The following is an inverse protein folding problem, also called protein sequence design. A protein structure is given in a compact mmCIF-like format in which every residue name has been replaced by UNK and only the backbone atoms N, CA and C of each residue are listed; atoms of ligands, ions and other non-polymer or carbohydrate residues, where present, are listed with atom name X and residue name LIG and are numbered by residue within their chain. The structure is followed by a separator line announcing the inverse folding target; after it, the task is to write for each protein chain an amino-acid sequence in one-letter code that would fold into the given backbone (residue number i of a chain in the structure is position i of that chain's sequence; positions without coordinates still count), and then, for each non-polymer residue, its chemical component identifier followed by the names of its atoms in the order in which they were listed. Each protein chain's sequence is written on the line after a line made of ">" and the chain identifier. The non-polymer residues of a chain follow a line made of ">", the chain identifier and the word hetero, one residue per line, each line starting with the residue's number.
data_IF_784391727593
#
_entry.id   IF_784391727593
#
_cell.length_a   1.000
_cell.length_b   1.000
_cell.length_c   1.000
_cell.angle_alpha   90.00
_cell.angle_beta   90.00
_cell.angle_gamma   90.00
#
_symmetry.space_group_name_H-M   'P 1'
#
loop_
_entity.id
_entity.type
_entity.pdbx_description
1 polymer ?
#
# COMPACT_ATOMS: atom_id res chain seq x y z
N UNK A 1 82.60 -3.32 4.38
CA UNK A 1 82.56 -2.06 5.29
C UNK A 1 81.07 -1.63 4.61
N UNK A 2 79.77 -2.08 5.42
CA UNK A 2 78.55 -1.24 5.43
C UNK A 2 78.13 0.06 6.69
N UNK A 3 78.47 1.02 6.11
CA UNK A 3 77.98 2.05 7.36
C UNK A 3 76.37 1.78 7.85
N UNK A 4 75.40 1.52 8.72
CA UNK A 4 74.21 1.35 9.24
C UNK A 4 74.66 3.01 9.82
N UNK A 5 73.52 3.90 9.06
CA UNK A 5 72.88 5.15 9.46
C UNK A 5 71.88 5.06 10.17
N UNK A 6 71.74 5.23 11.24
CA UNK A 6 70.39 5.17 12.52
C UNK A 6 70.03 6.92 12.77
N UNK A 7 68.81 6.74 11.78
CA UNK A 7 68.03 7.87 12.45
C UNK A 7 67.32 8.31 13.38
N UNK A 8 67.88 8.94 14.35
CA UNK A 8 67.44 8.74 15.22
C UNK A 8 65.37 9.95 15.10
N UNK A 9 64.48 9.21 15.14
CA UNK A 9 63.05 9.61 15.24
C UNK A 9 62.76 10.14 16.66
N UNK A 10 62.51 11.58 16.19
CA UNK A 10 62.72 12.44 17.76
C UNK A 10 61.16 12.35 18.20
N UNK A 11 61.16 12.16 19.56
CA UNK A 11 59.97 11.54 20.55
C UNK A 11 58.89 12.58 20.14
N UNK A 12 59.05 13.73 20.00
CA UNK A 12 58.19 14.70 19.65
C UNK A 12 57.03 14.99 18.48
N UNK A 13 57.50 14.33 17.72
CA UNK A 13 57.33 13.88 16.23
C UNK A 13 55.94 12.59 16.38
N UNK A 14 56.52 11.70 16.94
CA UNK A 14 55.79 10.29 17.62
C UNK A 14 54.42 11.02 18.52
N UNK A 15 54.73 11.86 19.06
CA UNK A 15 53.68 12.63 19.46
C UNK A 15 52.41 13.37 19.06
N UNK A 16 53.05 13.98 17.82
CA UNK A 16 51.99 14.90 17.12
C UNK A 16 51.51 14.41 16.15
N UNK A 17 51.85 12.71 15.81
CA UNK A 17 51.09 12.02 14.89
C UNK A 17 49.93 11.32 15.39
N UNK A 18 50.55 10.97 16.67
CA UNK A 18 49.43 10.18 17.75
C UNK A 18 48.21 11.05 17.80
N UNK A 19 48.68 12.02 18.44
CA UNK A 19 47.60 13.46 18.92
C UNK A 19 46.63 13.78 17.42
N UNK A 20 47.29 13.87 16.15
CA UNK A 20 46.58 13.73 15.21
C UNK A 20 46.19 12.81 14.58
N UNK A 21 46.32 11.71 14.85
CA UNK A 21 45.44 9.91 14.64
C UNK A 21 44.34 10.07 15.73
N UNK A 22 44.30 10.15 16.96
CA UNK A 22 43.56 10.22 17.83
C UNK A 22 42.36 11.41 17.54
N UNK A 23 42.85 12.35 16.81
CA UNK A 23 41.42 13.68 16.71
C UNK A 23 40.59 12.47 15.66
N UNK A 24 41.85 12.31 14.64
CA UNK A 24 41.02 11.94 13.09
C UNK A 24 40.00 10.13 13.32
N UNK A 25 40.40 9.62 14.22
CA UNK A 25 39.61 8.64 14.94
C UNK A 25 37.86 8.91 16.02
N UNK A 26 38.19 10.19 16.67
CA UNK A 26 37.29 10.77 17.39
C UNK A 26 36.32 11.88 16.54
N UNK A 27 36.89 12.15 15.63
CA UNK A 27 35.76 12.90 14.62
C UNK A 27 35.48 11.79 13.77
N UNK A 28 35.63 11.14 13.39
CA UNK A 28 35.16 9.65 12.54
C UNK A 28 34.06 9.04 13.60
N UNK A 29 34.35 8.50 14.54
CA UNK A 29 33.19 8.54 15.35
C UNK A 29 31.80 9.56 15.95
N UNK A 30 32.41 10.63 16.18
CA UNK A 30 31.19 11.74 15.95
C UNK A 30 30.50 11.81 14.50
N UNK A 31 31.03 11.86 13.20
CA UNK A 31 30.56 11.92 11.85
C UNK A 31 29.66 10.33 12.09
N UNK A 32 29.95 9.41 12.35
CA UNK A 32 29.44 8.06 12.53
C UNK A 32 27.96 8.61 13.65
N UNK A 33 28.08 8.62 14.79
CA UNK A 33 26.96 9.11 15.31
C UNK A 33 25.96 9.97 15.18
N UNK A 34 26.44 11.27 14.53
CA UNK A 34 25.40 12.19 13.74
C UNK A 34 24.83 11.79 12.82
N UNK A 35 25.60 10.92 12.33
CA UNK A 35 24.69 10.08 10.39
C UNK A 35 23.46 9.06 11.08
N UNK A 36 23.82 8.80 12.74
CA UNK A 36 23.02 7.65 13.45
C UNK A 36 21.66 8.37 13.86
N UNK A 37 22.10 9.40 14.41
CA UNK A 37 21.37 10.56 15.16
C UNK A 37 20.05 11.43 14.11
N UNK A 38 20.76 11.35 13.10
CA UNK A 38 19.98 12.50 11.84
C UNK A 38 19.20 11.20 11.46
N UNK A 39 18.63 10.36 11.82
CA UNK A 39 17.75 9.69 10.94
C UNK A 39 15.51 9.77 12.41
N UNK A 40 16.65 10.27 13.39
CA UNK A 40 15.54 10.36 14.55
C UNK A 40 14.49 11.25 14.19
N UNK A 41 13.49 10.99 13.83
CA UNK A 41 12.26 11.82 13.43
C UNK A 41 11.97 13.07 12.98
N UNK A 42 11.96 13.24 12.17
CA UNK A 42 11.02 14.27 11.29
C UNK A 42 9.76 14.26 11.95
N UNK A 43 9.49 15.24 12.90
CA UNK A 43 8.13 15.62 13.42
C UNK A 43 7.16 15.18 12.07
N UNK A 44 6.10 14.76 12.47
CA UNK A 44 5.05 15.15 11.16
C UNK A 44 4.77 16.59 10.98
N UNK A 45 5.20 16.88 9.86
CA UNK A 45 5.45 18.63 8.80
C UNK A 45 3.93 18.89 9.29
N UNK A 46 3.61 19.71 9.95
CA UNK A 46 2.57 20.05 9.51
C UNK A 46 1.40 20.24 10.98
N UNK A 47 0.36 20.58 10.83
CA UNK A 47 -0.73 20.31 11.75
C UNK A 47 -1.55 18.79 11.92
N UNK A 48 -1.23 17.98 11.45
CA UNK A 48 -1.72 16.81 11.20
C UNK A 48 -2.17 16.66 12.78
N UNK A 49 -3.60 16.32 13.02
CA UNK A 49 -3.98 16.60 14.24
C UNK A 49 -4.77 14.94 14.49
N UNK A 50 -4.82 13.98 14.83
CA UNK A 50 -5.14 12.90 15.17
C UNK A 50 -6.35 12.98 15.95
N UNK A 51 -7.28 13.39 16.49
CA UNK A 51 -7.96 13.75 17.88
C UNK A 51 -8.11 12.18 18.54
N UNK A 52 -7.83 11.32 19.21
CA UNK A 52 -8.09 10.63 19.94
C UNK A 52 -8.85 11.23 20.91
N UNK A 53 -9.35 10.32 21.81
CA UNK A 53 -10.42 10.80 23.30
C UNK A 53 -9.32 10.93 24.19
N UNK A 54 -7.77 10.33 24.15
CA UNK A 54 -6.98 9.98 24.99
C UNK A 54 -6.10 10.93 24.64
N UNK A 55 -6.04 11.21 23.13
CA UNK A 55 -4.57 11.91 22.84
C UNK A 55 -3.19 11.49 22.51
N UNK A 56 -3.73 9.68 22.48
CA UNK A 56 -2.58 9.03 22.21
C UNK A 56 -2.30 8.65 20.76
N UNK A 57 -2.88 8.52 20.11
CA UNK A 57 -2.99 7.96 19.14
C UNK A 57 -2.19 8.75 18.06
N UNK A 58 -1.63 8.35 17.19
CA UNK A 58 -0.60 9.42 16.60
C UNK A 58 -0.42 8.95 15.10
N UNK A 59 -0.50 7.67 14.91
CA UNK A 59 -0.80 6.83 13.96
C UNK A 59 -1.96 6.00 13.42
N UNK A 60 -2.15 5.81 12.18
CA UNK A 60 -3.35 4.87 11.72
C UNK A 60 -3.16 3.64 10.76
N UNK A 61 -2.98 2.36 10.87
CA UNK A 61 -2.30 1.74 9.77
C UNK A 61 -3.80 0.48 9.48
N UNK A 62 -4.10 0.72 8.54
CA UNK A 62 -5.56 0.29 7.99
C UNK A 62 -4.84 -1.09 6.79
N UNK A 63 -4.84 -2.34 7.25
CA UNK A 63 -5.09 -3.26 6.72
C UNK A 63 -5.85 -4.13 6.16
N UNK A 64 -5.79 -4.46 4.75
CA UNK A 64 -7.53 -5.11 4.10
C UNK A 64 -6.51 -6.43 3.84
N UNK A 65 -7.27 -7.46 4.13
CA UNK A 65 -6.74 -9.18 3.25
C UNK A 65 -7.76 -9.16 2.03
N UNK A 66 -6.97 -9.74 1.18
CA UNK A 66 -7.96 -10.48 -0.03
C UNK A 66 -8.06 -11.73 0.57
N UNK A 67 -9.45 -12.68 0.48
CA UNK A 67 -9.64 -13.74 0.90
C UNK A 67 -9.08 -14.79 2.10
N UNK A 68 -8.66 -13.64 3.30
CA UNK A 68 -8.17 -14.31 4.71
C UNK A 68 -9.44 -14.44 5.09
N UNK A 69 -9.64 -15.96 5.67
CA UNK A 69 -10.40 -16.61 6.65
C UNK A 69 -9.70 -16.68 8.17
N UNK A 70 -10.49 -15.83 9.19
CA UNK A 70 -10.39 -15.60 10.43
C UNK A 70 -10.96 -16.76 11.29
N UNK A 71 -12.16 -17.71 10.62
CA UNK A 71 -12.97 -18.44 10.67
C UNK A 71 -12.74 -19.74 9.98
N UNK A 72 -12.41 -20.92 10.64
CA UNK A 72 -12.26 -22.88 9.99
C UNK A 72 -13.56 -22.61 9.17
N UNK A 73 -13.09 -23.08 7.70
CA UNK A 73 -13.85 -23.27 7.27
C UNK A 73 -14.05 -24.95 7.62
N UNK A 74 -13.11 -25.49 7.47
CA UNK A 74 -13.29 -27.01 7.72
C UNK A 74 -12.63 -27.11 8.86
N UNK A 75 -13.52 -28.06 9.79
CA UNK A 75 -13.11 -27.97 11.33
C UNK A 75 -11.61 -28.75 11.78
N UNK A 76 -11.10 -30.04 10.41
CA UNK A 76 -9.89 -30.03 10.78
C UNK A 76 -8.56 -29.39 10.38
N UNK A 77 -8.82 -28.20 9.09
CA UNK A 77 -7.72 -27.39 9.06
C UNK A 77 -8.22 -26.21 9.96
N UNK A 78 -7.07 -25.72 10.76
CA UNK A 78 -6.57 -24.44 11.16
C UNK A 78 -6.89 -22.88 10.45
N UNK A 79 -7.64 -22.31 10.85
CA UNK A 79 -7.88 -20.92 10.21
C UNK A 79 -7.16 -20.53 9.69
N UNK A 80 -6.89 -19.38 8.59
CA UNK A 80 -5.61 -18.19 8.25
C UNK A 80 -5.29 -17.63 9.33
N UNK A 81 -5.87 -17.09 9.97
CA UNK A 81 -5.40 -16.30 11.18
C UNK A 81 -5.01 -17.54 12.95
N UNK A 82 -5.68 -18.13 12.72
CA UNK A 82 -4.69 -19.19 13.66
C UNK A 82 -3.54 -20.09 13.06
N UNK A 83 -3.04 -19.75 11.78
CA UNK A 83 -1.61 -20.11 11.16
C UNK A 83 -0.82 -18.90 10.71
N UNK A 84 -1.16 -17.69 11.46
CA UNK A 84 -1.06 -16.61 11.87
C UNK A 84 -0.45 -16.14 12.86
N UNK A 85 0.60 -16.78 13.48
CA UNK A 85 0.77 -16.66 15.01
C UNK A 85 0.79 -15.28 15.89
N UNK A 86 2.30 -14.47 14.73
CA UNK A 86 2.65 -13.09 15.01
C UNK A 86 1.05 -12.13 14.99
N UNK A 87 0.10 -11.98 13.73
CA UNK A 87 -0.68 -11.62 13.63
C UNK A 87 -1.73 -11.86 14.96
N UNK A 88 -1.78 -13.17 14.96
CA UNK A 88 -3.20 -13.68 16.12
C UNK A 88 -3.05 -13.20 17.30
N UNK A 89 -1.24 -13.54 18.01
CA UNK A 89 -0.85 -12.72 19.09
C UNK A 89 -0.79 -11.23 19.10
N UNK A 90 -0.65 -10.47 18.75
CA UNK A 90 -0.75 -9.24 18.34
C UNK A 90 -2.13 -9.02 18.78
N UNK A 91 -3.14 -9.12 17.86
CA UNK A 91 -4.52 -8.41 18.22
C UNK A 91 -5.09 -9.32 19.32
N UNK A 92 -4.88 -10.03 19.95
CA UNK A 92 -5.15 -10.91 21.26
C UNK A 92 -4.65 -9.96 22.93
N UNK A 93 -3.64 -10.15 22.19
CA UNK A 93 -2.40 -9.47 23.21
C UNK A 93 -2.73 -7.93 23.58
N UNK A 94 -3.10 -7.54 22.66
CA UNK A 94 -2.99 -5.62 22.22
C UNK A 94 -4.65 -5.08 21.97
N UNK A 95 -5.30 -6.26 21.44
CA UNK A 95 -6.83 -5.51 20.29
C UNK A 95 -8.12 -6.36 21.20
N UNK A 96 -9.11 -5.72 19.92
CA UNK A 96 -10.08 -6.90 19.95
C UNK A 96 -10.49 -7.63 18.88
N UNK A 97 -10.27 -8.54 19.22
CA UNK A 97 -10.73 -9.72 17.78
C UNK A 97 -12.61 -9.46 17.97
N UNK A 98 -13.40 -9.26 16.58
CA UNK A 98 -14.08 -8.95 16.22
C UNK A 98 -14.56 -10.49 15.80
N UNK A 99 -15.60 -11.07 16.42
CA UNK A 99 -15.64 -12.84 16.09
C UNK A 99 -17.16 -12.91 15.16
N UNK A 100 -17.77 -11.78 15.16
CA UNK A 100 -19.05 -11.48 14.81
C UNK A 100 -18.93 -10.73 13.31
N UNK A 101 -17.73 -10.34 12.39
CA UNK A 101 -17.58 -10.00 11.08
C UNK A 101 -17.87 -10.40 10.30
N UNK A 102 -18.82 -9.23 9.52
CA UNK A 102 -18.57 -10.18 8.40
C UNK A 102 -18.39 -9.56 6.81
N UNK A 103 -17.94 -10.29 6.03
CA UNK A 103 -17.58 -9.18 4.63
C UNK A 103 -19.14 -8.57 3.73
N UNK A 104 -19.22 -7.72 2.94
CA UNK A 104 -20.65 -7.05 2.64
C UNK A 104 -21.03 -8.79 1.53
N UNK A 105 -22.39 -8.60 1.84
CA UNK A 105 -23.11 -9.74 1.07
C UNK A 105 -22.85 -10.05 -0.40
N UNK A 106 -22.05 -10.75 -1.49
CA UNK A 106 -22.12 -10.68 -2.90
C UNK A 106 -20.54 -9.46 -2.42
N UNK A 107 -19.47 -10.23 -1.96
CA UNK A 107 -18.09 -9.34 -1.90
C UNK A 107 -17.09 -9.86 -2.72
N UNK A 108 -16.69 -8.61 -3.25
CA UNK A 108 -15.63 -8.95 -4.43
C UNK A 108 -14.38 -7.87 -3.95
N UNK A 109 -13.91 -7.94 -4.58
CA UNK A 109 -12.20 -6.89 -3.66
C UNK A 109 -12.50 -5.24 -4.59
N UNK A 110 -12.97 -4.67 -5.26
CA UNK A 110 -12.96 -3.26 -5.01
C UNK A 110 -14.89 -2.92 -4.42
N UNK A 111 -15.67 -3.72 -4.78
CA UNK A 111 -16.97 -3.25 -3.53
C UNK A 111 -16.43 -3.84 -2.37
N UNK A 112 -15.73 -5.13 -1.77
CA UNK A 112 -15.14 -5.02 -0.88
C UNK A 112 -14.70 -3.60 0.11
N UNK A 113 -13.47 -3.62 -0.36
CA UNK A 113 -12.52 -2.14 -0.15
C UNK A 113 -13.21 -1.35 -0.10
N UNK A 114 -14.34 -0.61 -1.13
CA UNK A 114 -14.74 0.41 -1.32
C UNK A 114 -15.82 0.75 0.24
N UNK A 115 -16.31 -0.79 0.35
CA UNK A 115 -17.19 -0.63 1.55
C UNK A 115 -16.44 -0.71 2.68
N UNK A 116 -15.66 -1.04 3.31
CA UNK A 116 -14.29 -1.15 4.09
C UNK A 116 -14.20 0.55 4.43
N UNK A 117 -13.94 1.14 3.69
CA UNK A 117 -13.27 1.89 3.54
C UNK A 117 -14.03 3.43 4.21
N UNK A 118 -15.70 3.06 3.11
CA UNK A 118 -16.81 3.93 3.60
C UNK A 118 -17.74 3.90 4.58
N UNK A 119 -17.82 2.44 4.67
CA UNK A 119 -18.72 1.90 5.58
C UNK A 119 -20.49 2.08 5.18
N UNK A 120 -20.47 2.11 3.64
CA UNK A 120 -21.68 2.23 2.88
C UNK A 120 -21.89 1.06 2.07
N UNK A 121 -22.69 0.35 1.94
CA UNK A 121 -23.31 -1.03 1.01
C UNK A 121 -22.97 -0.27 -0.26
N UNK A 122 -22.72 -1.55 -0.98
CA UNK A 122 -22.69 -1.36 -2.51
C UNK A 122 -24.10 -0.89 -3.37
N UNK A 123 -25.40 -0.78 -2.39
CA UNK A 123 -26.30 -0.13 -2.96
C UNK A 123 -27.07 1.31 -2.78
N UNK A 124 -25.58 1.91 -1.95
CA UNK A 124 -25.99 3.06 -1.94
C UNK A 124 -24.30 3.59 -2.36
N UNK A 125 -23.31 3.01 -2.23
CA UNK A 125 -21.90 3.66 -3.56
C UNK A 125 -21.69 3.06 -4.19
N UNK A 126 -22.90 2.47 -5.09
CA UNK A 126 -23.11 1.85 -6.73
C UNK A 126 -22.39 1.35 -7.28
N UNK A 127 -21.15 0.69 -6.45
CA UNK A 127 -19.99 -0.08 -6.83
C UNK A 127 -20.69 -1.49 -6.93
N UNK A 128 -20.59 -1.99 -7.92
CA UNK A 128 -21.07 -3.34 -8.38
C UNK A 128 -19.71 -4.74 -7.57
N UNK A 129 -20.52 -5.55 -7.53
CA UNK A 129 -19.93 -6.84 -7.32
C UNK A 129 -18.81 -6.96 -8.35
N UNK A 130 -18.23 -6.65 -9.63
CA UNK A 130 -17.03 -6.89 -10.37
C UNK A 130 -16.11 -5.77 -10.26
N UNK A 131 -14.95 -6.47 -10.13
CA UNK A 131 -13.89 -5.60 -10.21
C UNK A 131 -13.98 -4.52 -11.90
N UNK A 132 -14.50 -4.87 -12.65
CA UNK A 132 -15.25 -4.16 -14.01
C UNK A 132 -16.92 -4.33 -13.96
N UNK A 133 -17.71 -3.39 -14.54
CA UNK A 133 -18.85 -3.42 -14.39
C UNK A 133 -19.38 -2.82 -15.99
N UNK A 134 -20.65 -3.61 -16.54
CA UNK A 134 -21.48 -2.65 -17.80
C UNK A 134 -22.48 -2.10 -17.12
N UNK A 135 -22.42 -0.73 -17.88
CA UNK A 135 -23.56 0.00 -17.80
C UNK A 135 -24.33 -0.25 -19.50
N UNK A 136 -25.42 -0.02 -18.88
CA UNK A 136 -26.49 -0.39 -19.94
C UNK A 136 -27.26 1.27 -20.56
N UNK A 137 -27.28 1.45 -21.57
CA UNK A 137 -27.93 2.95 -21.57
C UNK A 137 -29.03 2.22 -22.57
N UNK A 138 -29.79 3.58 -22.66
CA UNK A 138 -31.46 3.31 -22.87
C UNK A 138 -31.33 2.59 -24.36
N UNK A 139 -30.17 3.01 -25.28
CA UNK A 139 -30.55 2.18 -26.42
C UNK A 139 -29.94 0.93 -26.63
N UNK A 140 -30.00 0.37 -25.70
CA UNK A 140 -29.10 -1.09 -25.96
C UNK A 140 -27.99 -1.21 -25.60
N UNK A 141 -27.25 0.07 -26.26
CA UNK A 141 -25.71 -0.56 -26.39
C UNK A 141 -24.84 -0.63 -24.74
N UNK A 142 -23.67 -0.71 -24.48
CA UNK A 142 -23.07 -1.10 -23.51
C UNK A 142 -21.99 -0.44 -23.55
N UNK A 143 -21.64 0.79 -21.91
CA UNK A 143 -20.28 1.18 -21.47
C UNK A 143 -19.64 0.00 -20.51
N UNK A 144 -18.42 -0.63 -20.85
CA UNK A 144 -17.51 -0.92 -19.73
C UNK A 144 -16.60 -0.53 -19.26
N UNK A 145 -16.52 -0.24 -17.93
CA UNK A 145 -15.88 0.82 -16.63
C UNK A 145 -15.35 -0.13 -15.93
N UNK A 146 -13.87 0.22 -15.58
CA UNK A 146 -13.11 -0.48 -14.48
C UNK A 146 -14.08 0.13 -12.89
N UNK A 147 -14.51 -0.36 -12.26
CA UNK A 147 -14.81 0.10 -11.05
C UNK A 147 -13.87 0.60 -10.01
N UNK A 148 -12.77 0.35 -10.28
CA UNK A 148 -11.49 1.16 -9.15
C UNK A 148 -10.85 2.56 -9.16
N UNK A 149 -12.01 3.40 -10.24
CA UNK A 149 -11.85 4.83 -10.63
C UNK A 149 -11.68 5.82 -9.57
N UNK A 150 -12.86 5.23 -8.28
CA UNK A 150 -13.28 6.64 -7.92
C UNK A 150 -12.94 7.72 -7.41
N UNK A 151 -11.51 7.54 -7.25
CA UNK A 151 -11.12 8.81 -6.87
C UNK A 151 -10.65 10.23 -7.99
N UNK A 152 -10.30 9.36 -9.93
CA UNK A 152 -10.37 10.36 -10.84
C UNK A 152 -11.56 10.41 -11.43
N UNK A 153 -12.81 9.83 -10.87
CA UNK A 153 -14.25 10.14 -11.48
C UNK A 153 -14.48 11.31 -11.57
N UNK A 154 -14.85 12.26 -11.71
CA UNK A 154 -15.80 12.99 -11.96
C UNK A 154 -17.68 12.66 -11.71
N UNK A 155 -18.01 12.89 -10.78
CA UNK A 155 -19.29 12.78 -10.27
C UNK A 155 -20.14 13.60 -10.48
N UNK A 156 -21.19 13.01 -11.57
CA UNK A 156 -22.21 13.44 -12.37
C UNK A 156 -23.92 13.96 -11.25
N UNK A 157 -23.90 15.23 -10.18
CA UNK A 157 -25.13 14.79 -9.44
C UNK A 157 -26.18 15.89 -10.26
N UNK A 158 -26.12 16.03 -11.56
CA UNK A 158 -27.32 16.83 -12.61
C UNK A 158 -28.92 16.23 -12.58
N UNK A 159 -28.31 14.88 -12.51
CA UNK A 159 -29.12 13.91 -12.96
C UNK A 159 -29.52 13.67 -14.64
N UNK A 160 -28.46 14.62 -15.23
CA UNK A 160 -28.06 14.42 -17.01
C UNK A 160 -27.82 13.27 -16.97
N UNK A 161 -27.38 12.21 -17.90
CA UNK A 161 -27.53 11.13 -18.76
C UNK A 161 -25.59 11.51 -18.37
N UNK A 162 -25.11 11.10 -17.55
CA UNK A 162 -23.26 10.93 -17.16
C UNK A 162 -22.29 11.25 -18.53
N UNK A 163 -21.79 12.35 -18.71
CA UNK A 163 -20.95 12.11 -19.24
C UNK A 163 -19.60 10.88 -18.75
N UNK A 164 -19.37 10.97 -17.47
CA UNK A 164 -18.89 9.92 -16.88
C UNK A 164 -20.10 9.07 -16.23
N UNK A 165 -20.04 7.25 -17.19
CA UNK A 165 -21.08 6.41 -16.35
C UNK A 165 -21.16 5.73 -15.29
N UNK A 166 -19.86 6.48 -14.40
CA UNK A 166 -19.45 5.54 -13.46
C UNK A 166 -20.61 5.88 -12.02
N UNK A 167 -20.96 4.71 -11.34
CA UNK A 167 -21.63 5.09 -10.33
C UNK A 167 -21.12 5.75 -9.09
N UNK A 168 -21.75 6.57 -8.77
CA UNK A 168 -21.36 7.57 -7.47
C UNK A 168 -21.58 7.51 -6.33
N UNK A 169 -20.59 7.68 -5.41
CA UNK A 169 -21.13 7.66 -3.88
C UNK A 169 -22.22 9.06 -4.04
N UNK A 170 -23.49 9.32 -3.42
CA UNK A 170 -23.95 10.55 -3.51
C UNK A 170 -24.75 10.14 -2.22
N UNK A 171 -24.45 11.14 -1.16
CA UNK A 171 -25.18 11.68 -0.31
C UNK A 171 -26.38 12.50 -0.43
N UNK A 172 -27.53 11.96 0.08
CA UNK A 172 -29.03 12.21 -0.10
C UNK A 172 -29.28 13.23 1.32
N UNK A 173 -28.92 13.15 2.30
CA UNK A 173 -29.07 13.44 3.25
C UNK A 173 -29.82 14.96 3.41
N UNK A 174 -29.08 15.66 2.90
CA UNK A 174 -29.73 17.06 2.39
C UNK A 174 -31.14 16.97 1.44
N UNK A 175 -31.55 16.37 1.11
CA UNK A 175 -32.50 16.14 -0.09
C UNK A 175 -32.39 16.53 -1.09
N UNK A 176 -31.16 17.07 -1.78
CA UNK A 176 -30.17 17.49 -3.05
C UNK A 176 -29.54 16.57 -2.76
N UNK A 177 -29.71 15.48 -3.93
CA UNK A 177 -28.40 14.91 -3.87
C UNK A 177 -27.05 15.34 -4.22
N UNK A 178 -26.12 15.01 -3.65
CA UNK A 178 -24.77 15.76 -3.59
C UNK A 178 -23.50 14.73 -3.67
N UNK A 179 -22.31 14.46 -3.98
CA UNK A 179 -20.81 13.57 -4.02
C UNK A 179 -21.01 13.48 -2.79
N UNK A 180 -20.92 12.15 -2.37
CA UNK A 180 -20.20 11.76 -1.02
C UNK A 180 -18.32 12.67 -1.42
N UNK A 181 -17.81 12.86 -0.11
CA UNK A 181 -16.10 12.90 -0.25
C UNK A 181 -16.09 11.57 -0.10
N UNK A 182 -14.27 11.34 -0.77
CA UNK A 182 -13.43 10.56 -0.47
C UNK A 182 -13.41 9.97 0.76
N UNK A 183 -13.39 9.02 1.20
CA UNK A 183 -13.15 8.32 2.50
C UNK A 183 -12.28 8.98 3.29
N UNK A 184 -11.00 9.07 2.75
CA UNK A 184 -9.44 9.82 3.18
C UNK A 184 -10.09 11.49 3.11
N UNK A 185 -10.63 11.95 2.78
CA UNK A 185 -10.88 13.17 3.27
C UNK A 185 -11.37 13.81 4.46
N UNK A 186 -11.57 13.27 4.85
CA UNK A 186 -11.82 13.49 6.65
C UNK A 186 -9.76 13.81 7.28
N UNK A 187 -9.41 12.62 7.09
CA UNK A 187 -7.63 12.90 7.24
C UNK A 187 -7.13 14.19 6.52
N UNK A 188 -7.08 14.27 5.02
CA UNK A 188 -6.07 15.31 4.47
C UNK A 188 -7.21 16.47 4.81
N UNK A 189 -8.42 16.97 5.42
CA UNK A 189 -9.20 18.03 6.33
C UNK A 189 -8.70 18.13 7.43
N UNK A 190 -8.16 17.34 8.45
CA UNK A 190 -7.30 17.27 9.52
C UNK A 190 -6.02 17.55 9.49
N UNK A 191 -5.44 17.92 7.54
CA UNK A 191 -4.31 18.21 7.63
C UNK A 191 -2.78 17.03 7.74
N UNK A 192 -3.70 16.16 7.56
CA UNK A 192 -2.53 15.08 7.83
C UNK A 192 -2.39 14.06 6.06
N UNK A 193 -1.44 13.56 6.24
CA UNK A 193 -0.74 13.12 4.92
C UNK A 193 -1.59 12.05 4.76
N UNK A 194 -1.68 11.19 4.08
CA UNK A 194 -2.36 9.83 3.86
C UNK A 194 -1.86 8.97 2.58
N UNK A 195 -1.28 7.55 3.20
CA UNK A 195 -0.65 6.97 2.52
C UNK A 195 -1.00 5.42 1.62
N UNK A 196 -1.11 5.19 0.70
CA UNK A 196 -1.87 4.16 0.23
C UNK A 196 -1.15 2.80 -0.64
N UNK A 197 -1.05 1.94 -0.13
CA UNK A 197 -0.06 0.96 -1.18
C UNK A 197 -1.43 -0.10 -1.29
N UNK A 198 -1.26 -0.58 -3.10
CA UNK A 198 -2.60 -1.30 -3.69
C UNK A 198 -3.81 -1.69 -3.43
N UNK A 199 -4.07 -0.51 -2.66
CA UNK A 199 -6.17 -0.09 -2.08
C UNK A 199 -6.38 -0.02 -3.57
N UNK A 200 -6.85 -0.50 -3.98
CA UNK A 200 -8.21 -0.24 -4.94
C UNK A 200 -8.84 1.05 -4.60
N UNK A 201 -8.88 1.96 -5.59
CA UNK A 201 -10.10 2.79 -5.53
C UNK A 201 -9.45 4.47 -4.31
N UNK A 202 -8.59 3.93 -4.39
CA UNK A 202 -7.24 5.29 -3.52
C UNK A 202 -5.91 5.30 -4.67
N UNK A 203 -5.40 4.87 -5.57
CA UNK A 203 -4.03 4.46 -5.86
C UNK A 203 -4.65 4.64 -7.57
N UNK A 204 -3.84 4.79 -7.94
CA UNK A 204 -3.57 4.47 -9.58
C UNK A 204 -4.01 3.26 -9.81
N UNK A 205 -4.65 2.39 -10.86
CA UNK A 205 -4.25 1.32 -10.98
C UNK A 205 -4.16 0.85 -12.39
N UNK A 206 -4.25 1.20 -13.40
CA UNK A 206 -4.12 1.10 -14.61
C UNK A 206 -3.13 2.27 -15.29
N UNK A 207 -2.37 2.20 -16.04
CA UNK A 207 -1.80 3.14 -17.36
C UNK A 207 -2.76 3.48 -18.49
N UNK A 208 -4.15 3.51 -18.37
CA UNK A 208 -4.75 3.61 -19.88
C UNK A 208 -4.39 5.22 -19.77
N UNK A 209 -4.54 5.17 -21.04
CA UNK A 209 -3.82 6.74 -22.08
C UNK A 209 -5.18 7.56 -22.59
N UNK A 210 -6.38 6.80 -22.73
CA UNK A 210 -7.71 7.29 -23.11
C UNK A 210 -7.71 8.54 -22.71
N UNK A 211 -8.90 9.34 -23.33
CA UNK A 211 -9.48 10.46 -22.67
C UNK A 211 -9.96 10.47 -21.44
N UNK A 212 -10.47 9.24 -21.15
CA UNK A 212 -10.91 9.29 -19.73
C UNK A 212 -9.94 8.21 -18.59
N UNK A 213 -8.82 7.73 -19.12
CA UNK A 213 -7.73 7.21 -18.60
C UNK A 213 -7.40 8.02 -17.15
N UNK A 214 -6.49 7.41 -16.64
CA UNK A 214 -5.83 7.96 -14.92
C UNK A 214 -4.92 8.61 -15.69
N UNK A 215 -3.72 8.11 -16.51
CA UNK A 215 -3.10 8.77 -16.37
C UNK A 215 -3.03 9.84 -17.59
N UNK A 216 -3.76 10.22 -18.19
CA UNK A 216 -4.59 11.18 -19.38
C UNK A 216 -5.43 12.06 -17.94
N UNK A 217 -5.96 12.08 -17.20
CA UNK A 217 -6.08 12.59 -16.06
C UNK A 217 -5.98 13.00 -14.58
N UNK A 218 -4.84 12.44 -14.83
CA UNK A 218 -3.65 13.12 -13.65
C UNK A 218 -2.67 13.66 -14.42
N UNK A 219 -2.29 13.40 -15.13
CA UNK A 219 -0.18 13.88 -15.95
C UNK A 219 -0.84 14.89 -16.71
N UNK A 220 -2.42 14.46 -17.87
CA UNK A 220 -2.28 15.24 -19.16
C UNK A 220 -2.24 14.56 -20.07
N UNK A 221 -3.09 15.07 -20.97
CA UNK A 221 -2.67 14.41 -22.58
C UNK A 221 -1.02 15.30 -23.21
N UNK A 222 -0.29 14.44 -23.44
CA UNK A 222 1.44 15.40 -23.59
C UNK A 222 2.36 14.90 -22.62
N UNK A 223 1.99 14.74 -21.64
CA UNK A 223 2.89 14.87 -20.47
C UNK A 223 4.38 13.65 -20.55
N UNK A 224 5.84 13.64 -20.21
CA UNK A 224 6.45 13.22 -20.06
C UNK A 224 6.18 11.56 -19.59
N UNK A 225 4.93 11.45 -18.56
CA UNK A 225 4.41 10.37 -18.01
C UNK A 225 3.40 9.76 -18.63
N UNK A 226 2.19 10.52 -19.58
CA UNK A 226 1.59 10.17 -20.52
C UNK A 226 2.61 9.20 -21.68
N UNK A 227 3.22 9.93 -22.14
CA UNK A 227 4.08 9.21 -23.43
C UNK A 227 5.03 8.33 -22.90
N UNK A 228 5.32 7.72 -21.69
CA UNK A 228 5.91 6.66 -20.80
C UNK A 228 4.87 6.06 -20.89
N UNK A 229 3.80 6.21 -20.38
CA UNK A 229 2.51 5.16 -20.43
C UNK A 229 2.52 4.54 -21.63
N UNK A 230 2.00 5.17 -22.63
CA UNK A 230 1.66 4.65 -24.09
C UNK A 230 3.01 4.05 -24.81
N UNK A 231 4.25 3.77 -24.23
CA UNK A 231 5.11 3.19 -24.29
C UNK A 231 5.05 1.83 -23.58
N UNK A 232 4.89 2.07 -22.37
CA UNK A 232 4.53 0.65 -21.77
C UNK A 232 3.47 -0.06 -22.39
N UNK A 233 2.07 0.63 -22.43
CA UNK A 233 1.03 -0.17 -23.01
C UNK A 233 1.20 -0.91 -24.26
N UNK A 234 2.15 0.20 -25.32
CA UNK A 234 2.70 -0.62 -26.55
C UNK A 234 3.51 -2.16 -26.22
N UNK A 235 4.04 -1.76 -25.38
CA UNK A 235 5.50 -3.09 -25.20
C UNK A 235 4.16 -4.24 -24.49
N UNK A 236 3.21 -4.20 -23.40
CA UNK A 236 2.42 -5.13 -22.81
C UNK A 236 1.79 -5.55 -24.12
N UNK A 237 1.05 -5.01 -24.95
CA UNK A 237 0.35 -5.05 -26.08
C UNK A 237 1.43 -6.58 -27.24
N UNK A 238 2.67 -6.57 -27.11
CA UNK A 238 3.49 -6.91 -27.87
C UNK A 238 4.36 -8.00 -26.94
N UNK A 239 3.89 -9.18 -26.88
CA UNK A 239 4.84 -10.25 -26.47
C UNK A 239 5.97 -10.50 -26.42
N UNK A 240 6.84 -10.14 -27.70
CA UNK A 240 8.57 -9.49 -28.26
C UNK A 240 9.25 -8.69 -26.90
N UNK A 241 8.39 -7.88 -26.33
CA UNK A 241 9.06 -6.78 -25.88
C UNK A 241 8.11 -6.74 -24.71
N UNK A 242 7.00 -7.36 -24.02
CA UNK A 242 6.40 -7.61 -23.05
C UNK A 242 6.58 -7.03 -22.01
N UNK A 243 8.31 -7.57 -21.59
CA UNK A 243 9.01 -7.11 -20.52
C UNK A 243 9.81 -5.98 -20.29
N UNK A 244 9.19 -5.01 -21.25
CA UNK A 244 9.76 -3.76 -21.44
C UNK A 244 8.28 -2.84 -20.86
N UNK A 245 7.33 -3.69 -20.40
CA UNK A 245 6.43 -3.01 -19.61
C UNK A 245 6.37 -2.34 -18.17
N UNK A 246 6.20 -1.44 -17.92
CA UNK A 246 6.38 -1.03 -16.64
C UNK A 246 5.27 -0.09 -16.20
N UNK A 247 4.76 -0.33 -14.45
CA UNK A 247 3.57 0.00 -13.75
C UNK A 247 4.05 1.15 -13.16
N UNK A 248 5.42 1.75 -13.44
CA UNK A 248 5.75 3.11 -12.15
C UNK A 248 5.06 3.79 -11.73
N UNK A 249 3.88 3.80 -12.14
CA UNK A 249 2.35 5.49 -11.99
C UNK A 249 1.69 4.64 -11.15
N UNK A 250 1.67 3.41 -11.08
CA UNK A 250 0.71 2.69 -10.38
C UNK A 250 0.47 1.99 -9.40
N UNK A 251 -0.37 1.94 -8.29
CA UNK A 251 -0.08 0.75 -7.20
C UNK A 251 0.19 1.40 -6.01
N UNK A 252 0.38 3.05 -5.95
CA UNK A 252 1.24 3.64 -4.72
C UNK A 252 0.19 4.61 -4.95
N UNK A 253 -0.20 5.39 -3.70
CA UNK A 253 -0.45 6.73 -3.44
C UNK A 253 -0.10 7.72 -2.37
N UNK A 254 0.46 8.60 -2.40
CA UNK A 254 0.53 9.76 -0.86
C UNK A 254 -0.75 10.48 -1.29
N UNK A 255 -1.91 11.14 -0.60
CA UNK A 255 -2.62 11.97 -0.83
C UNK A 255 -2.02 13.15 0.47
N UNK A 256 -1.85 14.24 -0.04
CA UNK A 256 -1.11 15.18 0.87
C UNK A 256 -2.63 16.22 2.04
N UNK A 257 -2.41 16.39 2.99
CA UNK A 257 -3.09 17.16 3.69
C UNK A 257 -3.23 18.66 2.69
N UNK A 258 -4.25 19.58 3.44
CA UNK A 258 -4.24 20.99 2.56
C UNK A 258 -2.99 21.82 3.15
N UNK A 259 -2.42 22.12 2.24
CA UNK A 259 -1.32 23.29 2.78
C UNK A 259 -0.11 22.59 2.57
N UNK A 260 0.17 21.27 1.77
CA UNK A 260 1.81 20.38 1.96
C UNK A 260 2.20 19.14 2.12
N UNK A 261 1.87 19.20 3.30
CA UNK A 261 2.83 17.58 3.92
C UNK A 261 3.90 17.75 3.18
N UNK A 262 4.34 15.93 2.44
CA UNK A 262 5.15 15.52 1.80
C UNK A 262 5.03 15.65 0.20
N UNK A 263 4.10 16.73 -0.40
CA UNK A 263 3.80 16.81 -1.47
C UNK A 263 4.45 18.21 -1.31
N UNK A 264 4.28 19.50 -0.57
CA UNK A 264 4.27 20.59 -0.90
C UNK A 264 6.08 21.06 -1.21
N UNK A 265 5.92 21.72 -2.02
CA UNK A 265 7.28 21.97 -3.44
C UNK A 265 7.62 20.67 -4.16
N UNK A 266 6.75 19.66 -3.76
CA UNK A 266 7.24 18.64 -5.04
C UNK A 266 6.90 18.67 -6.30
N UNK A 267 7.81 18.52 -7.59
CA UNK A 267 7.64 18.96 -8.84
C UNK A 267 7.00 18.03 -9.53
N UNK A 268 6.66 16.73 -9.01
CA UNK A 268 5.84 15.79 -9.36
C UNK A 268 4.71 15.54 -8.81
N UNK A 269 4.17 16.12 -8.01
CA UNK A 269 2.35 16.22 -6.75
C UNK A 269 1.62 17.21 -7.95
N UNK A 270 0.76 16.27 -8.30
CA UNK A 270 -0.41 16.38 -9.11
C UNK A 270 -1.68 16.68 -7.90
N UNK A 271 -2.75 17.33 -8.91
CA UNK A 271 -3.81 17.93 -7.94
C UNK A 271 -4.59 16.64 -8.27
N UNK A 272 -5.49 16.43 -7.32
CA UNK A 272 -6.68 15.39 -6.75
C UNK A 272 -7.40 15.85 -7.61
N UNK A 273 -8.26 14.83 -8.36
CA UNK A 273 -9.43 15.62 -8.90
C UNK A 273 -10.72 14.89 -8.92
N UNK A 274 -10.44 14.94 -7.06
CA UNK A 274 -11.76 14.76 -6.65
C UNK A 274 -13.00 16.00 -6.52
N UNK A 275 -14.00 16.00 -7.03
CA UNK A 275 -15.30 16.89 -7.07
C UNK A 275 -15.33 17.87 -5.82
N UNK A 276 -15.33 18.64 -5.65
CA UNK A 276 -15.70 20.00 -4.76
C UNK A 276 -16.75 19.03 -3.93
N UNK A 277 -17.03 19.20 -2.87
CA UNK A 277 -17.54 18.62 -1.96
C UNK A 277 -18.50 19.92 -0.90
N UNK A 278 -19.49 19.21 -0.43
CA UNK A 278 -20.48 20.29 0.28
C UNK A 278 -19.42 21.10 1.39
N UNK A 279 -18.91 21.99 1.66
CA UNK A 279 -18.17 22.48 2.77
C UNK A 279 -17.13 23.10 2.36
N UNK A 280 -16.87 23.33 1.35
CA UNK A 280 -15.55 24.04 0.05
C UNK A 280 -14.25 23.58 0.54
N UNK A 281 -14.05 21.98 0.28
CA UNK A 281 -12.92 21.49 0.36
C UNK A 281 -12.52 21.29 -1.22
N UNK A 282 -11.46 21.90 -1.71
CA UNK A 282 -10.91 22.14 -3.17
C UNK A 282 -9.88 21.77 -2.60
N UNK A 283 -9.46 20.38 -3.68
CA UNK A 283 -8.18 19.88 -4.57
C UNK A 283 -7.34 19.15 -3.27
N UNK A 284 -6.69 18.68 -3.09
CA UNK A 284 -5.46 18.24 -2.66
C UNK A 284 -4.50 18.18 -3.48
N UNK A 285 -3.68 17.95 -2.88
CA UNK A 285 -2.10 17.11 -4.26
C UNK A 285 -1.37 15.59 -3.77
N UNK A 286 -1.20 14.85 -4.82
CA UNK A 286 -1.03 13.53 -4.16
C UNK A 286 0.17 13.51 -5.40
N UNK A 287 1.39 12.45 -4.64
CA UNK A 287 2.20 11.81 -5.53
C UNK A 287 1.87 10.34 -5.98
N UNK A 288 1.92 9.69 -6.91
CA UNK A 288 1.23 8.97 -7.59
C UNK A 288 2.38 7.65 -8.05
N UNK A 289 2.47 6.36 -7.83
CA UNK A 289 3.40 5.78 -8.42
C UNK A 289 4.83 5.60 -7.55
N UNK A 290 5.63 4.31 -8.26
CA UNK A 290 6.86 4.16 -7.14
C UNK A 290 7.55 5.06 -7.56
N UNK A 291 7.51 5.69 -8.43
CA UNK A 291 8.56 6.48 -9.46
C UNK A 291 8.75 8.03 -8.80
N UNK A 292 7.62 7.96 -8.07
CA UNK A 292 7.19 9.41 -7.17
C UNK A 292 7.32 9.44 -5.82
N UNK A 293 6.63 8.50 -5.04
CA UNK A 293 6.73 7.78 -4.06
C UNK A 293 7.61 7.57 -3.09
N UNK A 294 8.39 6.59 -3.84
CA UNK A 294 9.77 6.20 -3.49
C UNK A 294 10.78 7.32 -2.91
N UNK A 295 11.29 8.07 -3.63
CA UNK A 295 11.97 9.13 -3.44
C UNK A 295 11.41 10.06 -2.40
N UNK A 296 10.02 10.21 -1.87
CA UNK A 296 9.70 10.92 -1.04
C UNK A 296 9.39 10.93 0.17
N UNK A 297 9.48 9.10 0.52
CA UNK A 297 9.75 8.34 1.57
C UNK A 297 10.84 8.07 2.31
N UNK A 298 11.57 7.89 1.22
CA UNK A 298 12.85 7.15 1.23
C UNK A 298 13.99 7.90 1.39
N UNK A 299 14.34 9.30 1.40
CA UNK A 299 14.63 10.44 1.61
C UNK A 299 16.14 10.83 0.16
N UNK A 300 15.21 9.98 -0.55
CA UNK A 300 15.60 10.87 -2.02
C UNK A 300 16.18 9.46 -2.75
N UNK A 301 15.94 8.19 -2.32
CA UNK A 301 16.01 6.94 -2.88
C UNK A 301 14.86 6.47 -3.37
N UNK A 302 14.83 6.34 -4.89
CA UNK A 302 13.98 5.31 -5.45
C UNK A 302 13.55 3.77 -5.01
N UNK A 303 14.74 3.34 -4.41
CA UNK A 303 14.50 2.44 -3.66
C UNK A 303 13.95 1.95 -2.74
N UNK A 304 13.04 1.39 -2.12
CA UNK A 304 12.55 0.79 -1.24
C UNK A 304 12.53 -0.52 -0.69
N UNK A 305 12.88 -1.19 0.18
CA UNK A 305 13.27 -2.54 0.41
C UNK A 305 12.05 -3.37 0.95
N UNK A 306 11.93 -4.45 1.03
CA UNK A 306 10.85 -5.40 1.39
C UNK A 306 11.49 -5.71 2.84
N UNK A 307 10.47 -6.55 3.50
CA UNK A 307 10.93 -6.97 5.04
C UNK A 307 11.94 -7.44 5.58
N UNK A 308 12.61 -8.03 4.17
CA UNK A 308 13.71 -9.10 4.03
C UNK A 308 14.64 -8.30 3.61
N UNK A 309 14.65 -6.80 3.47
CA UNK A 309 15.99 -6.18 3.08
C UNK A 309 16.46 -6.33 1.69
N UNK A 310 15.57 -6.88 0.97
CA UNK A 310 15.56 -6.60 -1.15
C UNK A 310 14.85 -6.02 -1.20
N UNK A 311 15.98 -5.37 -2.35
CA UNK A 311 14.88 -4.39 -3.35
C UNK A 311 13.66 -4.67 -3.57
N UNK A 312 12.28 -3.44 -3.43
CA UNK A 312 11.09 -3.95 -4.56
C UNK A 312 11.39 -3.67 -5.58
N UNK A 313 11.27 -4.65 -6.38
CA UNK A 313 10.92 -4.28 -8.07
C UNK A 313 9.64 -4.57 -8.57
N UNK A 314 9.42 -4.11 -9.72
CA UNK A 314 8.27 -4.53 -10.78
C UNK A 314 9.08 -5.98 -11.11
N UNK A 315 8.33 -6.14 -11.65
CA UNK A 315 7.88 -7.61 -12.84
C UNK A 315 9.03 -7.82 -13.47
N UNK A 316 10.03 -6.31 -14.29
CA UNK A 316 11.18 -6.75 -14.87
C UNK A 316 12.50 -6.23 -14.10
N UNK A 317 11.95 -6.63 -12.89
CA UNK A 317 13.43 -6.04 -12.32
C UNK A 317 13.84 -4.82 -11.87
N UNK A 318 13.14 -3.86 -12.59
CA UNK A 318 13.11 -2.50 -11.71
C UNK A 318 12.80 -2.07 -10.06
N UNK A 319 13.41 -0.93 -9.84
CA UNK A 319 12.71 -0.66 -8.67
C UNK A 319 11.42 0.03 -9.29
N UNK A 320 10.33 -0.55 -8.32
CA UNK A 320 9.04 -0.36 -8.31
C UNK A 320 8.05 -0.90 -7.71
N UNK A 321 6.48 -1.28 -8.15
CA UNK A 321 5.26 -1.37 -7.68
C UNK A 321 5.39 -3.23 -8.60
N UNK A 322 5.48 -4.07 -7.53
CA UNK A 322 5.18 -5.13 -8.55
C UNK A 322 4.02 -5.59 -9.14
N UNK A 323 2.66 -5.04 -9.00
CA UNK A 323 1.79 -5.31 -9.54
C UNK A 323 0.69 -5.85 -8.39
N UNK A 324 -0.51 -5.33 -8.68
CA UNK A 324 -1.68 -6.09 -7.02
C UNK A 324 -1.22 -7.51 -6.89
N UNK A 325 -1.11 -8.04 -7.83
CA UNK A 325 -1.14 -9.98 -7.75
C UNK A 325 0.32 -10.25 -7.54
N UNK A 326 1.25 -9.49 -7.66
CA UNK A 326 2.66 -9.52 -7.10
C UNK A 326 2.96 -9.26 -5.63
N UNK A 327 1.83 -8.61 -5.08
CA UNK A 327 2.74 -8.10 -3.64
C UNK A 327 2.05 -9.34 -2.51
N UNK A 328 3.25 -9.47 -2.00
CA UNK A 328 3.78 -10.38 -0.75
C UNK A 328 3.61 -9.56 0.49
N UNK A 329 2.93 -9.95 1.28
CA UNK A 329 2.47 -9.16 3.04
C UNK A 329 4.10 -8.50 3.06
N UNK A 330 5.23 -9.05 2.53
CA UNK A 330 6.48 -8.57 3.27
C UNK A 330 6.82 -7.08 2.55
N UNK A 331 6.00 -7.49 1.51
CA UNK A 331 6.28 -6.00 0.66
C UNK A 331 4.59 -5.10 0.57
N UNK A 332 4.14 -5.42 0.60
CA UNK A 332 2.88 -4.06 1.14
C UNK A 332 3.30 -3.44 2.99
N UNK A 333 3.54 -4.83 3.79
CA UNK A 333 3.67 -3.81 5.21
C UNK A 333 4.93 -3.49 4.88
N UNK A 334 6.34 -3.61 4.35
CA UNK A 334 7.24 -2.57 3.87
C UNK A 334 7.68 -1.37 3.30
N UNK A 335 6.33 -0.90 2.67
CA UNK A 335 6.21 0.39 2.12
C UNK A 335 5.43 1.18 2.97
N UNK A 336 4.24 0.24 3.73
CA UNK A 336 3.32 1.04 4.84
C UNK A 336 4.40 1.03 5.99
N UNK A 337 5.28 0.49 6.42
CA UNK A 337 6.34 0.96 7.53
C UNK A 337 7.37 2.06 7.23
N UNK A 338 7.61 2.22 5.82
CA UNK A 338 8.70 2.93 5.64
C UNK A 338 7.49 4.36 5.17
N UNK A 339 6.26 4.48 4.51
CA UNK A 339 5.51 5.58 5.06
C UNK A 339 5.23 6.34 6.15
N UNK A 340 5.25 5.11 7.05
CA UNK A 340 4.75 6.02 8.58
C UNK A 340 6.40 6.35 8.88
N UNK A 341 6.98 5.29 8.52
CA UNK A 341 8.85 6.07 9.14
C UNK A 341 9.17 7.38 8.90
N UNK A 342 8.64 7.75 7.08
CA UNK A 342 8.78 8.85 6.60
C UNK A 342 7.85 10.00 7.00
N UNK A 343 7.08 9.70 8.24
CA UNK A 343 5.98 10.85 8.69
C UNK A 343 4.28 10.46 8.31
N UNK A 344 4.25 10.18 7.02
CA UNK A 344 3.06 10.08 6.88
C UNK A 344 2.24 9.19 7.83
N UNK A 345 1.02 9.76 8.88
CA UNK A 345 0.63 9.02 10.21
C UNK A 345 -0.54 8.23 10.14
N UNK A 346 -1.20 8.42 8.43
CA UNK A 346 -1.95 7.10 7.93
C UNK A 346 -2.06 6.39 6.92
N UNK A 347 -1.85 5.36 6.88
CA UNK A 347 -1.84 4.61 5.93
C UNK A 347 -2.49 3.34 5.71
N UNK A 348 -2.95 3.26 4.27
CA UNK A 348 -3.79 1.97 4.10
C UNK A 348 -3.32 1.08 3.62
N UNK A 349 -3.15 -0.32 3.47
CA UNK A 349 -2.38 -1.29 2.64
C UNK A 349 -3.78 -2.64 2.27
N UNK A 350 -3.63 -2.83 1.27
CA UNK A 350 -3.59 -4.34 1.10
C UNK A 350 -2.52 -5.55 0.66
N UNK A 351 -3.38 -6.47 0.79
CA UNK A 351 -2.92 -7.67 0.89
C UNK A 351 -3.21 -8.70 0.44
N UNK A 352 -2.45 -8.98 -0.48
CA UNK A 352 -3.32 -9.57 -2.00
C UNK A 352 -3.58 -11.44 -1.48
N UNK A 353 -4.34 -11.79 -2.28
CA UNK A 353 -5.18 -13.55 -2.36
C UNK A 353 -4.10 -14.84 -1.21
N UNK A 354 -4.38 -14.63 -0.48
CA UNK A 354 -3.44 -15.89 -0.58
C UNK A 354 -3.24 -17.25 -1.27
N UNK A 355 -4.09 -17.78 -1.97
CA UNK A 355 -4.89 -18.46 -2.81
C UNK A 355 -4.29 -17.86 -4.56
N UNK A 356 -3.96 -17.12 -4.57
CA UNK A 356 -4.28 -16.62 -6.10
C UNK A 356 -2.81 -16.89 -6.33
N UNK A 357 -2.11 -16.55 -8.20
CA UNK A 357 -1.09 -16.66 -8.25
C UNK A 357 -0.13 -15.36 -8.07
N UNK A 358 1.05 -15.93 -7.34
CA UNK A 358 1.91 -14.51 -6.64
C UNK A 358 2.91 -14.88 -7.48
N UNK A 359 3.71 -13.68 -8.14
CA UNK A 359 4.92 -13.30 -8.34
C UNK A 359 5.39 -13.45 -9.78
N UNK A 360 6.64 -12.69 -10.27
CA UNK A 360 6.74 -12.25 -11.32
C UNK A 360 6.48 -13.05 -12.38
N UNK A 361 6.73 -13.44 -13.69
CA UNK A 361 6.39 -13.59 -15.21
C UNK A 361 7.07 -14.98 -15.10
N UNK A 362 7.21 -15.99 -14.85
CA UNK A 362 8.10 -17.29 -14.71
C UNK A 362 8.05 -17.98 -13.50
N UNK A 363 7.70 -16.84 -12.55
CA UNK A 363 8.20 -17.61 -10.67
C UNK A 363 6.25 -17.59 -10.11
N UNK A 364 5.46 -17.95 -10.78
CA UNK A 364 4.23 -18.33 -10.82
C UNK A 364 4.26 -19.12 -9.53
N UNK A 365 3.87 -18.94 -8.41
CA UNK A 365 3.22 -19.95 -7.48
C UNK A 365 1.73 -20.03 -7.53
N UNK A 366 1.08 -21.41 -7.62
CA UNK A 366 -0.58 -21.87 -8.16
C UNK A 366 -0.24 -22.20 -6.54
N UNK A 367 -0.78 -21.08 -5.67
CA UNK A 367 -1.57 -21.10 -4.49
C UNK A 367 -2.71 -21.95 -4.58
N UNK A 368 -3.51 -22.89 -3.70
CA UNK A 368 -4.52 -23.14 -4.10
C UNK A 368 -5.63 -23.15 -2.88
N UNK A 369 -5.98 -23.89 -2.05
CA UNK A 369 -7.42 -24.01 -0.96
C UNK A 369 -6.44 -23.92 0.40
N UNK A 370 -7.07 -23.63 1.39
CA UNK A 370 -7.17 -24.08 2.52
C UNK A 370 -6.61 -25.08 3.02
N UNK A 371 -5.18 -25.26 3.50
CA UNK A 371 -4.94 -26.60 3.69
C UNK A 371 -3.96 -27.54 2.88
N UNK A 372 -3.98 -27.16 1.40
CA UNK A 372 -2.71 -26.84 0.93
C UNK A 372 -1.65 -26.87 0.96
N UNK A 373 -0.57 -27.57 0.46
CA UNK A 373 1.04 -27.02 1.19
C UNK A 373 1.71 -25.66 0.75
N UNK A 374 1.21 -25.29 -0.18
CA UNK A 374 1.53 -23.82 -0.51
C UNK A 374 1.08 -22.71 0.02
N UNK A 375 -0.52 -23.40 -0.24
CA UNK A 375 -1.25 -21.50 0.70
C UNK A 375 -0.54 -21.98 2.34
N UNK A 376 -0.51 -23.25 3.02
CA UNK A 376 -0.20 -22.98 4.38
C UNK A 376 1.36 -22.48 4.24
N UNK A 377 2.09 -22.20 2.95
CA UNK A 377 3.56 -22.18 3.34
C UNK A 377 3.41 -19.90 3.03
N UNK A 378 2.33 -19.75 2.31
CA UNK A 378 2.19 -18.28 1.85
C UNK A 378 1.25 -17.67 3.37
N UNK A 379 0.57 -18.29 3.99
CA UNK A 379 0.40 -17.67 4.72
C UNK A 379 1.41 -18.29 5.81
N UNK A 380 2.11 -18.25 6.67
CA UNK A 380 3.40 -18.78 7.05
C UNK A 380 4.21 -17.51 6.30
N UNK A 381 4.86 -17.37 5.04
CA UNK A 381 5.28 -16.41 4.89
C UNK A 381 4.90 -15.02 5.74
N UNK A 382 3.57 -14.81 5.53
CA UNK A 382 2.68 -13.17 5.56
C UNK A 382 3.02 -13.14 7.33
N UNK A 383 2.79 -14.32 7.85
CA UNK A 383 2.97 -14.01 9.65
C UNK A 383 4.68 -13.76 9.85
N UNK A 384 5.44 -14.49 9.05
CA UNK A 384 7.00 -14.03 8.80
C UNK A 384 7.20 -12.53 8.54
N UNK A 385 6.40 -11.95 7.66
CA UNK A 385 6.61 -10.54 7.50
C UNK A 385 5.93 -9.90 8.43
N UNK A 386 4.50 -9.84 9.29
CA UNK A 386 3.91 -9.35 10.30
C UNK A 386 4.69 -8.93 11.43
N UNK A 387 5.82 -10.48 11.51
CA UNK A 387 6.50 -10.41 12.50
C UNK A 387 7.76 -9.19 12.37
N UNK A 388 8.09 -9.26 11.43
CA UNK A 388 9.42 -8.56 11.09
C UNK A 388 8.75 -6.73 10.99
N UNK A 389 7.23 -6.75 10.64
CA UNK A 389 6.71 -5.35 10.59
C UNK A 389 6.30 -4.77 11.97
N UNK A 390 6.04 -5.56 12.59
CA UNK A 390 5.75 -5.18 14.20
C UNK A 390 7.03 -4.79 14.47
N UNK A 391 8.19 -5.30 14.93
CA UNK A 391 9.81 -5.28 15.54
C UNK A 391 10.41 -4.00 14.65
N UNK A 392 9.70 -3.77 13.33
CA UNK A 392 9.92 -2.71 12.47
C UNK A 392 9.72 -1.60 13.09
N UNK A 393 8.67 -1.51 13.23
CA UNK A 393 7.89 -0.26 13.42
C UNK A 393 7.87 -0.25 14.91
N UNK A 394 8.09 -0.73 15.80
CA UNK A 394 8.66 -0.74 17.42
C UNK A 394 9.91 0.35 17.32
N UNK A 395 10.97 -0.56 16.22
CA UNK A 395 12.33 0.31 16.43
C UNK A 395 12.06 1.75 15.77
N UNK A 396 11.03 2.17 15.19
CA UNK A 396 10.90 3.64 15.29
C UNK A 396 9.96 4.24 15.79
N UNK A 397 9.64 3.45 17.06
CA UNK A 397 8.74 3.84 18.00
C UNK A 397 7.35 4.26 17.56
N UNK A 398 6.97 3.57 16.41
CA UNK A 398 5.42 3.20 16.19
C UNK A 398 5.16 2.09 16.81
N UNK A 399 4.02 2.17 17.80
CA UNK A 399 3.95 1.12 18.39
C UNK A 399 2.43 1.24 18.97
N UNK A 400 1.76 -0.03 19.87
CA UNK A 400 0.59 -0.34 20.22
C UNK A 400 0.04 1.17 21.31
N UNK A 401 1.30 1.56 22.00
CA UNK A 401 1.01 3.03 22.20
C UNK A 401 0.60 3.77 21.90
N UNK A 402 0.70 4.36 20.54
CA UNK A 402 0.89 5.28 19.77
C UNK A 402 -0.05 4.91 18.53
N UNK A 403 -0.78 4.05 18.28
CA UNK A 403 -1.11 3.59 16.88
C UNK A 403 -2.52 2.66 16.74
N UNK A 404 -3.20 3.06 16.12
CA UNK A 404 -4.19 2.26 15.95
C UNK A 404 -4.08 1.53 15.02
N UNK A 405 -3.94 0.28 15.09
CA UNK A 405 -3.86 -0.72 13.80
C UNK A 405 -5.35 -1.41 13.60
N UNK A 406 -5.90 -1.84 12.61
CA UNK A 406 -6.82 -2.00 11.98
C UNK A 406 -6.45 -3.40 11.28
N UNK A 407 -7.21 -4.30 11.09
CA UNK A 407 -7.08 -5.37 10.43
C UNK A 407 -8.70 -6.24 9.85
N UNK A 408 -8.58 -5.99 8.78
CA UNK A 408 -10.00 -6.56 8.04
C UNK A 408 -10.10 -7.45 6.95
N UNK A 409 -11.13 -8.00 5.97
CA UNK A 409 -10.97 -9.05 4.81
C UNK A 409 -11.75 -8.15 4.26
N UNK A 410 -11.62 -7.69 2.89
CA UNK A 410 -12.92 -7.71 2.04
C UNK A 410 -13.49 -8.28 1.42
N UNK A 411 -13.29 -9.23 0.88
CA UNK A 411 -13.91 -10.74 0.95
C UNK A 411 -13.58 -11.89 1.44
N UNK A 412 -14.57 -13.07 1.78
CA UNK A 412 -14.18 -13.95 2.53
C UNK A 412 -14.46 -15.31 2.38
N UNK A 413 -14.55 -15.23 0.59
CA UNK A 413 -14.50 -16.66 0.16
C UNK A 413 -13.11 -17.19 -0.24
N UNK A 414 -13.19 -18.79 -0.07
CA UNK A 414 -12.59 -19.74 -0.16
C UNK A 414 -12.60 -20.62 -0.86
N UNK A 415 -11.43 -20.32 -2.09
CA UNK A 415 -12.25 -21.39 -3.68
C UNK A 415 -11.98 -22.83 -3.04
N UNK A 416 -12.47 -23.51 -2.38
CA UNK A 416 -12.87 -24.61 -2.36
C UNK A 416 -13.83 -25.43 -2.95
N UNK A 417 -13.13 -26.31 -4.03
CA UNK A 417 -13.59 -26.48 -5.66
C UNK A 417 -13.89 -28.24 -4.75
N UNK A 418 -13.76 -28.60 -3.85
CA UNK A 418 -13.92 -30.40 -3.51
C UNK A 418 -13.91 -30.59 -1.99
N UNK A 419 -14.03 -31.54 -1.08
CA UNK A 419 -13.83 -32.28 -0.56
C UNK A 419 -12.05 -32.73 -0.51
N UNK A 420 -11.17 -32.56 0.35
CA UNK A 420 -9.74 -33.02 0.55
C UNK A 420 -9.97 -34.99 0.24
N UNK A 421 -9.18 -35.58 -0.83
CA UNK A 421 -9.24 -36.62 -0.70
C UNK A 421 -8.26 -36.98 -0.16
N UNK A 422 -7.31 -36.55 0.79
CA UNK A 422 -6.62 -37.22 2.33
C UNK A 422 -7.68 -36.96 3.24
N UNK A 423 -8.57 -37.75 3.45
CA UNK A 423 -9.47 -37.41 4.90
C UNK A 423 -8.89 -36.98 5.93
N UNK A 424 -7.75 -37.63 6.34
CA UNK A 424 -6.67 -37.33 7.44
C UNK A 424 -5.85 -35.97 7.09
N UNK A 425 -5.96 -35.28 6.55
CA UNK A 425 -5.47 -33.51 6.29
C UNK A 425 -5.81 -32.72 7.41
N UNK A 426 -4.33 -32.16 7.99
CA UNK A 426 -4.69 -30.95 8.96
C UNK A 426 -4.32 -29.71 8.49
N UNK A 427 -3.86 -29.62 7.15
CA UNK A 427 -3.04 -28.40 6.73
C UNK A 427 -1.76 -28.07 7.28
N UNK A 428 -1.42 -28.45 8.23
CA UNK A 428 -0.37 -27.76 8.69
C UNK A 428 1.06 -29.15 9.19
N UNK A 429 0.33 -30.04 9.43
CA UNK A 429 1.25 -31.34 9.81
C UNK A 429 0.97 -32.50 8.24
N UNK A 430 -0.08 -32.52 8.13
CA UNK A 430 -0.67 -33.48 6.77
C UNK A 430 -1.27 -32.37 5.89
N UNK A 431 -0.50 -32.01 4.71
CA UNK A 431 -0.95 -31.06 4.05
C UNK A 431 -2.50 -31.89 3.15
N UNK A 432 -3.39 -31.26 2.93
CA UNK A 432 -4.43 -31.42 2.14
C UNK A 432 -4.33 -31.45 0.80
N UNK A 433 -5.28 -32.24 -0.32
CA UNK A 433 -5.15 -32.38 -1.49
C UNK A 433 -6.51 -32.22 -1.83
N UNK A 434 -7.24 -30.88 -3.04
CA UNK A 434 -8.35 -30.71 -3.30
C UNK A 434 -8.57 -30.99 -4.53
#
# INVERSE_FOLDING_TARGET
>A
MQVQVLQKINSRSIFRLLKLLVCFVAISILAHDIGLAAQASRKPSGACQIKSARGNIQHVIYLIFDNVHFLRDNPNVPSDLEQMLNLLNFIRSNGTLLTNNHTVLISHTANGILTNLTGMYSDRHGQSVANSYRYFKSDGTTLSSSSFKYWTDLVDDTGAPPADPLPNMVNADSGTPKNAPAPWVPYTRASCDFGAVALANIVLENTSTGANGDITKVFGAGSPEFTEALASNAAAANTAVRNLAQTDFVGLAIHCGQGGGICAGNAHARPDLLPDESGGYNGFLGLFGAKYVNPAINGGSGVVNNLNSEPITDQFDQPGFPGFDGLFASTTLAYIAQMQEAGIPITFGYISDAHDQHGKAGEIHATRGPGEADYVQQLKNYDEAFGKFFERLAKAGIDKSNTLFVFTVEEGDHFVGSQPTNSNCDGVNTPCTI
#
